data_IF_180604765445
#
_entry.id   IF_180604765445
#
_cell.length_a   1.000
_cell.length_b   1.000
_cell.length_c   1.000
_cell.angle_alpha   90.00
_cell.angle_beta   90.00
_cell.angle_gamma   90.00
#
_symmetry.space_group_name_H-M   'P 1'
#
loop_
_entity.id
_entity.type
_entity.pdbx_description
1 polymer ?
#
# COMPACT_ATOMS: atom_id res chain seq x y z
N UNK A 1 13.38 -33.48 38.58
CA UNK A 1 13.86 -32.86 37.52
C UNK A 1 13.01 -32.74 36.28
N UNK A 2 12.51 -32.09 35.91
CA UNK A 2 11.49 -31.92 34.56
C UNK A 2 12.64 -31.28 34.13
N UNK A 3 12.65 -31.64 32.48
CA UNK A 3 13.79 -30.80 31.86
C UNK A 3 12.34 -29.68 31.00
N UNK A 4 13.30 -28.24 31.27
CA UNK A 4 12.04 -26.96 30.89
C UNK A 4 12.39 -26.43 29.30
N UNK A 5 11.39 -26.96 28.73
CA UNK A 5 10.72 -26.84 27.50
C UNK A 5 11.42 -25.89 26.62
N UNK A 6 12.68 -25.05 26.05
CA UNK A 6 12.97 -24.34 25.59
C UNK A 6 12.47 -24.03 23.70
N UNK A 7 11.05 -24.16 23.46
CA UNK A 7 10.74 -23.74 22.38
C UNK A 7 9.44 -22.51 22.51
N UNK A 8 10.63 -21.46 22.89
CA UNK A 8 10.07 -20.53 22.53
C UNK A 8 10.22 -19.79 20.81
N UNK A 9 9.51 -19.65 20.05
CA UNK A 9 9.91 -19.08 18.73
C UNK A 9 10.54 -18.41 18.70
N UNK A 10 11.99 -18.25 17.95
CA UNK A 10 13.09 -17.21 18.20
C UNK A 10 12.28 -15.89 18.00
N UNK A 11 12.81 -14.91 18.41
CA UNK A 11 12.33 -13.38 18.35
C UNK A 11 13.12 -12.97 17.27
N UNK A 12 12.23 -12.47 16.36
CA UNK A 12 12.45 -11.78 15.04
C UNK A 12 13.39 -10.81 15.59
N UNK A 13 14.60 -10.62 15.86
CA UNK A 13 15.90 -9.47 16.35
C UNK A 13 14.86 -8.19 15.74
N UNK A 14 15.13 -7.42 16.49
CA UNK A 14 14.68 -5.83 16.46
C UNK A 14 15.20 -5.44 15.10
N UNK A 15 16.59 -5.62 14.96
CA UNK A 15 17.39 -4.80 13.75
C UNK A 15 16.64 -5.22 12.58
N UNK A 16 16.47 -6.41 12.34
CA UNK A 16 15.41 -6.96 11.06
C UNK A 16 14.46 -6.40 10.64
N UNK A 17 13.00 -6.13 12.06
CA UNK A 17 12.22 -5.03 11.65
C UNK A 17 12.54 -3.82 11.34
N UNK A 18 13.43 -3.01 12.07
CA UNK A 18 13.98 -2.03 11.44
C UNK A 18 14.90 -1.68 10.32
N UNK A 19 15.56 -2.59 9.70
CA UNK A 19 15.64 -2.83 8.65
C UNK A 19 14.72 -2.40 7.40
N UNK A 20 13.95 -3.60 7.62
CA UNK A 20 12.92 -3.60 7.15
C UNK A 20 11.83 -2.09 6.73
N UNK A 21 11.98 -2.01 7.87
CA UNK A 21 11.21 -0.17 7.53
C UNK A 21 11.76 0.73 6.89
N UNK A 22 13.27 0.89 7.44
CA UNK A 22 14.42 1.39 7.05
C UNK A 22 14.45 1.01 5.28
N UNK A 23 14.00 0.22 4.64
CA UNK A 23 13.88 -0.09 3.09
C UNK A 23 12.86 0.77 2.18
N UNK A 24 11.61 0.49 2.93
CA UNK A 24 10.70 1.67 2.72
C UNK A 24 10.35 2.76 2.81
N UNK A 25 11.03 3.62 4.28
CA UNK A 25 11.00 4.73 4.84
C UNK A 25 11.98 5.39 4.10
N UNK A 26 13.19 5.00 4.08
CA UNK A 26 14.38 5.88 3.71
C UNK A 26 14.01 6.24 1.79
N UNK A 27 13.85 5.19 1.16
CA UNK A 27 13.64 5.65 -0.63
C UNK A 27 12.28 6.39 -0.34
N UNK A 28 11.43 6.20 0.40
CA UNK A 28 9.88 7.44 0.49
C UNK A 28 10.16 8.25 1.04
N UNK A 29 10.50 8.73 1.76
CA UNK A 29 11.33 10.56 2.47
C UNK A 29 12.05 10.55 1.43
N UNK A 30 13.05 10.38 0.51
CA UNK A 30 13.96 10.58 -0.03
C UNK A 30 13.19 11.45 -1.03
N UNK A 31 12.16 10.36 -1.92
CA UNK A 31 11.20 10.69 -2.85
C UNK A 31 10.67 11.47 -2.72
N UNK A 32 10.25 11.52 -1.51
CA UNK A 32 9.11 12.94 -1.00
C UNK A 32 10.05 13.95 -0.99
N UNK A 33 11.16 14.26 -0.41
CA UNK A 33 12.05 15.37 -0.59
C UNK A 33 12.17 15.58 -1.98
N UNK A 34 12.55 14.82 -3.05
CA UNK A 34 13.04 15.05 -4.37
C UNK A 34 11.59 15.30 -5.51
N UNK A 35 10.58 15.15 -4.68
CA UNK A 35 9.21 15.71 -5.55
C UNK A 35 9.12 16.77 -4.49
N UNK A 36 9.22 17.40 -3.25
CA UNK A 36 8.95 18.66 -2.89
C UNK A 36 9.85 20.02 -3.04
N UNK A 37 11.21 19.27 -3.80
CA UNK A 37 12.08 20.00 -4.26
C UNK A 37 11.96 20.60 -5.61
N UNK A 38 11.14 19.96 -6.11
CA UNK A 38 10.61 19.36 -7.84
C UNK A 38 12.15 18.88 -8.67
N UNK A 39 12.68 18.38 -8.20
CA UNK A 39 14.42 18.16 -8.62
C UNK A 39 13.98 17.41 -9.97
N UNK A 40 14.46 18.11 -10.86
CA UNK A 40 14.91 18.25 -12.54
C UNK A 40 14.48 17.19 -13.32
N UNK A 41 15.58 16.06 -12.62
CA UNK A 41 16.18 14.97 -13.48
C UNK A 41 14.38 14.19 -13.11
N UNK A 42 13.81 14.25 -12.47
CA UNK A 42 12.77 13.21 -11.76
C UNK A 42 11.63 13.91 -11.99
N UNK A 43 11.91 15.47 -11.99
CA UNK A 43 10.31 15.62 -12.91
C UNK A 43 10.48 15.67 -14.96
N UNK A 44 11.65 15.78 -15.04
CA UNK A 44 11.72 15.64 -16.58
C UNK A 44 11.31 14.16 -16.73
N UNK A 45 11.58 12.92 -15.98
CA UNK A 45 11.57 11.49 -16.47
C UNK A 45 10.12 11.82 -16.03
N UNK A 46 9.05 12.08 -14.56
CA UNK A 46 7.52 12.01 -14.56
C UNK A 46 7.01 12.56 -15.91
N UNK A 47 7.11 13.63 -16.32
CA UNK A 47 7.16 13.97 -17.24
C UNK A 47 6.85 13.24 -18.67
N UNK A 48 8.31 12.64 -19.07
CA UNK A 48 8.32 11.77 -20.18
C UNK A 48 7.75 10.11 -20.23
N UNK A 49 7.95 9.89 -18.66
CA UNK A 49 6.88 8.61 -19.04
C UNK A 49 5.28 8.93 -19.10
N UNK A 50 4.90 9.95 -18.33
CA UNK A 50 3.72 10.15 -18.54
C UNK A 50 3.15 11.18 -20.15
N UNK A 51 3.94 11.70 -20.70
CA UNK A 51 3.48 12.07 -21.94
C UNK A 51 3.30 10.83 -23.13
N UNK A 52 4.38 9.89 -22.42
CA UNK A 52 4.50 8.57 -23.70
C UNK A 52 2.87 7.73 -23.31
N UNK A 53 3.18 7.39 -22.34
CA UNK A 53 1.68 6.65 -21.96
C UNK A 53 0.38 7.61 -22.05
N UNK A 54 0.24 8.53 -21.84
CA UNK A 54 -0.96 9.21 -22.59
C UNK A 54 -0.93 9.32 -23.67
N UNK A 55 -0.49 9.22 -24.92
CA UNK A 55 0.03 9.17 -25.81
C UNK A 55 -0.80 7.67 -26.64
N UNK A 56 -0.04 7.02 -25.70
CA UNK A 56 -1.01 4.95 -26.08
C UNK A 56 -2.24 5.35 -25.56
N UNK A 57 -2.74 5.74 -24.53
CA UNK A 57 -3.69 5.61 -23.65
C UNK A 57 -5.24 6.30 -24.79
N UNK A 58 -4.22 7.49 -25.51
CA UNK A 58 -5.11 8.19 -26.61
C UNK A 58 -5.47 7.21 -27.92
N UNK A 59 -4.26 6.36 -27.94
CA UNK A 59 -4.80 5.69 -29.48
C UNK A 59 -5.12 4.17 -29.16
N UNK A 60 -5.33 4.00 -27.89
CA UNK A 60 -6.15 2.74 -27.61
C UNK A 60 -7.06 3.10 -26.25
N UNK A 61 -7.94 3.11 -26.75
CA UNK A 61 -9.38 3.73 -26.51
C UNK A 61 -10.08 2.03 -25.92
N UNK A 62 -9.52 1.10 -25.74
CA UNK A 62 -10.22 0.20 -25.45
C UNK A 62 -9.17 -0.65 -24.21
N UNK A 63 -7.69 -0.28 -24.32
CA UNK A 63 -7.10 -0.47 -23.33
C UNK A 63 -7.13 1.09 -22.00
N UNK A 64 -7.96 1.92 -22.84
CA UNK A 64 -8.04 3.01 -21.33
C UNK A 64 -9.16 2.41 -21.04
N UNK A 65 -10.36 2.16 -22.06
CA UNK A 65 -11.76 1.48 -21.08
C UNK A 65 -11.79 0.27 -20.18
N UNK A 66 -10.69 -0.09 -20.24
CA UNK A 66 -10.03 -1.24 -19.27
C UNK A 66 -9.98 -0.66 -18.13
N UNK A 67 -8.92 -0.21 -18.39
CA UNK A 67 -7.79 0.76 -17.56
C UNK A 67 -8.73 1.47 -16.23
N UNK A 68 -9.71 2.21 -16.95
CA UNK A 68 -10.94 2.65 -15.84
C UNK A 68 -11.66 1.70 -15.47
N UNK A 69 -12.28 0.78 -16.02
CA UNK A 69 -13.21 -0.08 -15.20
C UNK A 69 -11.88 -1.33 -13.99
N UNK A 70 -11.12 -1.20 -14.04
CA UNK A 70 -10.05 -2.28 -13.16
C UNK A 70 -9.63 -1.05 -12.09
N UNK A 71 -9.47 0.42 -12.36
CA UNK A 71 -9.10 1.05 -11.42
C UNK A 71 -10.46 1.74 -10.99
N UNK A 72 -11.61 1.78 -11.39
CA UNK A 72 -12.30 2.31 -10.57
C UNK A 72 -14.32 1.52 -10.22
N UNK A 73 -13.62 0.34 -10.40
CA UNK A 73 -14.51 -1.19 -9.66
C UNK A 73 -13.71 -2.09 -9.21
N UNK A 74 -12.50 -2.51 -9.56
CA UNK A 74 -11.57 -3.68 -8.88
C UNK A 74 -10.94 -3.29 -7.58
N UNK A 75 -10.27 -2.14 -8.68
CA UNK A 75 -8.49 -1.22 -7.37
C UNK A 75 -9.56 0.05 -6.75
N UNK A 76 -10.66 0.46 -6.59
CA UNK A 76 -10.86 1.25 -6.19
C UNK A 76 -10.83 1.43 -4.89
N UNK A 77 -10.25 2.83 -4.35
CA UNK A 77 -10.11 2.38 -2.74
C UNK A 77 -11.41 2.20 -1.84
N UNK A 78 -12.48 2.71 -2.54
CA UNK A 78 -13.63 2.03 -1.96
C UNK A 78 -14.02 0.12 -1.38
N UNK A 79 -13.51 0.05 -2.95
CA UNK A 79 -13.83 -1.13 -3.21
C UNK A 79 -12.35 -2.25 -2.28
N UNK A 80 -11.31 -1.81 -2.65
CA UNK A 80 -10.21 -1.82 -1.63
C UNK A 80 -10.58 -1.73 0.44
N UNK A 81 -11.26 -0.91 0.41
CA UNK A 81 -11.36 -0.79 1.87
C UNK A 81 -12.89 -1.53 2.59
N UNK A 82 -13.55 -1.76 1.38
CA UNK A 82 -14.76 -2.97 1.76
C UNK A 82 -13.37 -4.52 1.50
N UNK A 83 -13.23 -4.67 0.99
CA UNK A 83 -12.60 -5.99 1.25
C UNK A 83 -11.90 -6.20 3.12
N UNK A 84 -11.13 -4.87 3.18
CA UNK A 84 -10.77 -4.43 4.56
C UNK A 84 -11.60 -4.55 5.08
N UNK A 85 -12.63 -4.11 5.91
CA UNK A 85 -13.39 -4.55 6.20
C UNK A 85 -14.84 -5.29 6.27
N UNK A 86 -14.69 -6.19 5.62
CA UNK A 86 -15.00 -8.00 5.58
C UNK A 86 -14.08 -8.91 6.50
N UNK A 87 -12.49 -8.46 6.06
CA UNK A 87 -11.78 -8.74 7.18
C UNK A 87 -11.87 -8.56 8.43
N UNK A 88 -12.14 -7.35 8.82
CA UNK A 88 -12.44 -6.96 10.27
C UNK A 88 -13.55 -7.71 11.08
N UNK A 89 -15.06 -7.16 10.18
CA UNK A 89 -15.80 -8.06 10.17
C UNK A 89 -15.80 -9.59 10.59
N UNK A 90 -14.86 -10.20 9.96
CA UNK A 90 -14.78 -11.74 9.90
C UNK A 90 -14.07 -11.81 11.48
N UNK A 91 -13.33 -10.89 11.64
CA UNK A 91 -12.01 -11.43 12.75
C UNK A 91 -13.27 -11.07 14.19
N UNK A 92 -13.70 -9.82 14.30
CA UNK A 92 -14.63 -9.64 15.02
C UNK A 92 -15.91 -10.64 15.35
N UNK A 93 -16.66 -11.46 14.40
CA UNK A 93 -17.12 -12.49 14.43
C UNK A 93 -16.51 -13.54 14.98
N UNK A 94 -15.33 -13.87 14.49
CA UNK A 94 -14.33 -15.18 15.18
C UNK A 94 -13.57 -14.52 17.10
N UNK A 95 -14.41 -13.29 17.71
CA UNK A 95 -13.86 -13.38 18.82
C UNK A 95 -11.98 -12.70 18.88
N UNK A 96 -11.36 -12.17 17.31
CA UNK A 96 -10.63 -11.33 17.27
C UNK A 96 -10.02 -9.98 17.73
N UNK A 97 -10.88 -9.62 18.45
CA UNK A 97 -11.07 -8.43 18.43
C UNK A 97 -9.88 -7.19 18.09
N UNK A 98 -9.43 -7.82 19.25
CA UNK A 98 -7.66 -7.19 19.02
C UNK A 98 -7.18 -6.84 17.76
N UNK A 99 -7.17 -8.08 16.78
CA UNK A 99 -6.56 -8.13 15.73
C UNK A 99 -7.70 -7.08 14.52
N UNK A 100 -8.68 -7.35 15.04
CA UNK A 100 -9.56 -6.54 14.16
C UNK A 100 -9.22 -4.90 13.78
N UNK A 101 -9.29 -4.82 15.51
CA UNK A 101 -8.47 -3.02 15.75
C UNK A 101 -7.19 -2.44 15.15
N UNK A 102 -6.59 -3.45 15.04
CA UNK A 102 -5.63 -2.93 14.63
C UNK A 102 -5.11 -3.74 13.29
N UNK A 103 -5.72 -3.86 12.50
CA UNK A 103 -6.06 -3.87 10.98
C UNK A 103 -7.16 -2.62 10.76
N UNK A 104 -7.84 -2.42 11.39
CA UNK A 104 -8.95 -1.33 10.90
C UNK A 104 -7.99 0.11 11.76
N UNK A 105 -7.37 0.18 12.46
CA UNK A 105 -6.84 0.83 13.02
C UNK A 105 -5.43 1.65 12.19
N UNK A 106 -4.93 0.19 11.33
CA UNK A 106 -3.83 0.84 10.44
C UNK A 106 -4.28 1.10 8.80
N UNK A 107 -5.41 0.80 8.54
CA UNK A 107 -5.71 1.43 7.47
C UNK A 107 -6.71 2.89 7.53
N UNK A 108 -7.35 3.46 9.17
CA UNK A 108 -6.96 4.46 9.66
C UNK A 108 -5.92 5.46 9.66
N UNK A 109 -4.84 4.87 9.80
CA UNK A 109 -3.38 5.78 10.14
C UNK A 109 -2.87 5.77 8.57
N UNK A 110 -3.10 4.90 7.51
CA UNK A 110 -2.65 5.01 6.21
C UNK A 110 -3.75 6.00 5.71
N UNK A 111 -4.60 5.86 6.02
CA UNK A 111 -5.63 7.38 5.68
C UNK A 111 -4.90 8.69 5.87
N UNK A 112 -4.76 9.04 7.10
CA UNK A 112 -4.63 9.82 7.39
C UNK A 112 -3.03 10.57 7.15
N UNK A 113 -2.32 9.82 7.18
CA UNK A 113 -0.60 9.60 6.47
C UNK A 113 -1.04 10.09 4.91
N UNK A 114 -2.03 9.37 4.21
CA UNK A 114 -1.99 10.06 2.69
C UNK A 114 -2.58 11.13 2.76
N UNK A 115 -3.56 11.31 3.25
CA UNK A 115 -4.23 13.32 3.31
C UNK A 115 -3.42 13.87 3.66
N UNK A 116 -2.57 13.68 5.23
CA UNK A 116 -1.04 14.89 5.38
C UNK A 116 -0.58 14.86 4.17
N UNK A 117 0.20 13.64 3.95
CA UNK A 117 1.14 14.03 2.03
C UNK A 117 0.11 14.91 1.59
N UNK A 118 -1.16 14.97 1.03
CA UNK A 118 -1.47 15.45 -0.11
C UNK A 118 -1.36 16.75 0.46
N UNK A 119 -1.94 17.18 1.48
CA UNK A 119 -2.09 18.71 2.04
C UNK A 119 -0.96 19.15 2.16
N UNK A 120 0.17 18.57 2.66
CA UNK A 120 1.66 18.76 2.88
C UNK A 120 1.91 19.31 1.35
N UNK A 121 2.45 18.70 0.05
CA UNK A 121 3.27 18.64 -1.00
C UNK A 121 1.88 19.16 -1.73
N UNK A 122 1.04 18.90 -2.17
CA UNK A 122 0.03 20.02 -2.77
C UNK A 122 0.85 19.64 -4.47
N UNK A 123 1.28 18.68 -4.64
CA UNK A 123 1.70 18.42 -5.81
C UNK A 123 0.17 18.49 -7.29
N UNK A 124 0.50 19.29 -8.32
CA UNK A 124 -0.24 19.26 -9.39
C UNK A 124 -0.25 18.32 -10.13
N UNK A 125 -1.26 17.69 -10.26
CA UNK A 125 -1.04 16.82 -11.71
C UNK A 125 -1.19 16.83 -12.86
N UNK A 126 -0.46 15.60 -13.70
CA UNK A 126 -1.09 16.03 -15.16
C UNK A 126 -2.37 16.53 -15.93
N UNK A 127 -1.74 17.38 -17.02
CA UNK A 127 -2.63 18.47 -17.41
C UNK A 127 -2.74 18.21 -18.61
N UNK A 128 -3.44 17.73 -19.38
CA UNK A 128 -3.92 17.30 -20.85
C UNK A 128 -5.04 18.41 -21.65
N UNK A 129 -4.70 18.81 -23.04
CA UNK A 129 -5.17 18.85 -24.14
C UNK A 129 -6.84 18.01 -24.03
N UNK A 130 -6.43 16.73 -24.19
CA UNK A 130 -7.34 15.68 -24.57
C UNK A 130 -7.01 14.55 -23.55
N UNK A 131 -7.93 15.09 -22.46
CA UNK A 131 -7.61 14.35 -21.15
C UNK A 131 -8.62 12.80 -20.93
N UNK A 132 -7.72 11.54 -20.89
CA UNK A 132 -8.95 10.28 -20.99
C UNK A 132 -9.70 9.91 -19.68
N UNK A 133 -8.93 10.71 -18.97
CA UNK A 133 -9.43 10.57 -17.39
C UNK A 133 -9.60 12.01 -16.56
N UNK A 134 -10.28 11.80 -15.45
CA UNK A 134 -9.95 13.05 -14.29
C UNK A 134 -9.90 12.71 -12.67
N UNK A 135 -9.35 13.32 -12.35
CA UNK A 135 -9.22 13.05 -10.98
C UNK A 135 -8.50 14.96 -10.10
N UNK A 136 -9.66 14.44 -8.91
CA UNK A 136 -9.27 15.88 -7.93
C UNK A 136 -7.92 15.79 -7.03
N UNK A 137 -8.15 16.60 -6.87
CA UNK A 137 -6.98 16.95 -4.99
C UNK A 137 -5.59 16.86 -5.08
N UNK A 138 -4.49 16.77 -4.43
CA UNK A 138 -2.98 16.67 -4.63
C UNK A 138 -2.79 15.45 -5.29
N UNK A 139 -2.14 15.46 -6.12
CA UNK A 139 -1.39 14.11 -7.13
C UNK A 139 -0.29 12.97 -5.91
N UNK A 140 0.38 13.69 -5.25
CA UNK A 140 1.42 12.84 -4.37
C UNK A 140 0.46 13.05 -2.59
N UNK A 141 0.99 11.41 -2.26
CA UNK A 141 1.08 10.56 -3.19
C UNK A 141 -0.46 9.91 -3.73
N UNK A 142 0.02 8.94 -4.73
CA UNK A 142 -1.22 8.40 -4.75
C UNK A 142 -2.02 7.55 -4.29
N UNK A 143 -3.25 7.71 -3.99
CA UNK A 143 -4.31 7.36 -3.54
C UNK A 143 -4.47 5.76 -3.23
N UNK A 144 -5.13 5.45 -4.45
CA UNK A 144 -5.41 4.01 -5.12
C UNK A 144 -3.99 2.97 -4.76
N UNK A 145 -3.28 3.83 -5.11
CA UNK A 145 -1.51 2.94 -5.18
C UNK A 145 -1.29 2.65 -3.58
N UNK A 146 -1.72 3.93 -2.87
CA UNK A 146 -0.94 3.53 -1.30
C UNK A 146 -2.61 2.47 -0.57
N UNK A 147 -3.42 2.34 -1.07
CA UNK A 147 -4.60 1.71 -0.61
C UNK A 147 -4.36 0.35 -0.87
N UNK A 148 -4.25 0.12 -2.17
CA UNK A 148 -4.11 -1.19 -2.45
C UNK A 148 -2.68 -1.65 -1.92
N UNK A 149 -1.66 -1.19 -1.80
CA UNK A 149 -0.56 -1.75 -1.02
C UNK A 149 -0.65 -1.70 0.05
N UNK A 150 -1.26 -1.01 0.71
CA UNK A 150 -1.72 -1.12 2.65
C UNK A 150 -2.98 -2.37 2.55
N UNK A 151 -4.19 -2.38 1.63
CA UNK A 151 -5.21 -3.83 1.86
C UNK A 151 -4.40 -5.13 1.42
N UNK A 152 -3.96 -5.15 0.50
CA UNK A 152 -3.36 -6.05 0.00
C UNK A 152 -1.59 -6.42 1.05
N UNK A 153 -1.20 -5.87 1.64
CA UNK A 153 -0.20 -6.66 2.14
C UNK A 153 -0.58 -6.70 4.04
N UNK A 154 -1.79 -6.32 4.36
CA UNK A 154 -2.89 -6.50 5.33
C UNK A 154 -3.11 -7.96 5.53
N UNK A 155 -3.84 -8.45 4.31
CA UNK A 155 -4.44 -9.62 4.16
C UNK A 155 -3.66 -10.48 3.80
N UNK A 156 -2.89 -10.13 3.02
CA UNK A 156 -1.47 -11.17 3.04
C UNK A 156 -1.02 -11.69 3.94
N UNK A 157 -0.87 -10.67 5.24
CA UNK A 157 -0.22 -11.08 6.51
C UNK A 157 -1.22 -11.49 7.44
N UNK A 158 -2.61 -11.38 7.04
CA UNK A 158 -3.84 -12.27 8.07
C UNK A 158 -3.85 -13.64 7.53
N UNK A 159 -3.60 -13.92 6.22
CA UNK A 159 -3.63 -15.06 5.47
C UNK A 159 -2.54 -16.32 6.24
N UNK A 160 -0.90 -15.36 6.09
CA UNK A 160 0.13 -15.79 7.06
C UNK A 160 -0.23 -15.67 8.55
N UNK A 161 -0.82 -15.68 9.12
CA UNK A 161 -1.63 -15.50 10.67
C UNK A 161 -2.50 -16.68 10.85
N UNK A 162 -2.87 -16.62 9.50
CA UNK A 162 -3.69 -17.98 9.87
C UNK A 162 -3.49 -19.39 9.39
N UNK A 163 -2.08 -19.66 9.07
CA UNK A 163 -1.58 -20.91 8.27
C UNK A 163 -2.09 -20.97 7.21
N UNK A 164 -2.63 -20.12 6.06
CA UNK A 164 -3.09 -20.25 5.06
C UNK A 164 -1.62 -21.44 4.12
N UNK A 165 -2.03 -22.31 3.34
CA UNK A 165 -1.50 -23.55 2.75
C UNK A 165 -0.46 -23.59 1.23
N UNK A 166 0.58 -23.41 1.38
CA UNK A 166 1.35 -22.72 0.36
C UNK A 166 0.78 -22.44 -0.91
N UNK A 167 0.11 -23.27 -1.58
CA UNK A 167 -1.06 -23.08 -2.45
C UNK A 167 -1.66 -21.58 -2.76
N UNK A 168 -2.50 -21.32 -1.75
CA UNK A 168 -3.61 -19.77 -1.73
C UNK A 168 -2.59 -19.23 -0.78
N UNK A 169 -1.45 -19.18 -0.36
CA UNK A 169 -0.83 -17.81 0.10
C UNK A 169 0.05 -17.59 -1.53
N UNK A 170 0.67 -18.07 -2.37
CA UNK A 170 0.84 -17.93 -3.57
C UNK A 170 0.04 -17.49 -4.45
N UNK A 171 -0.76 -17.89 -4.63
CA UNK A 171 -2.08 -17.42 -5.47
C UNK A 171 -2.27 -15.79 -5.15
N UNK A 172 -2.84 -15.46 -3.44
CA UNK A 172 -3.22 -14.91 -2.83
C UNK A 172 -1.72 -13.44 -3.17
N UNK A 173 -0.62 -13.47 -3.25
CA UNK A 173 0.46 -13.11 -3.53
C UNK A 173 0.81 -12.73 -4.52
N UNK A 174 0.46 -13.72 -5.64
CA UNK A 174 -0.02 -12.99 -6.99
C UNK A 174 -0.71 -11.98 -7.20
N UNK A 175 -1.47 -12.47 -6.43
CA UNK A 175 -2.92 -11.05 -7.17
C UNK A 175 -2.83 -10.24 -6.26
N UNK A 176 -2.13 -10.63 -4.96
CA UNK A 176 -1.64 -8.78 -4.63
C UNK A 176 -0.46 -7.82 -5.19
N UNK A 177 0.26 -8.56 -6.01
CA UNK A 177 1.49 -7.81 -6.87
C UNK A 177 0.68 -7.59 -7.98
N UNK A 178 -0.09 -8.58 -8.62
CA UNK A 178 -1.17 -7.95 -9.89
C UNK A 178 -2.18 -7.04 -9.37
N UNK A 179 -2.55 -6.74 -8.19
CA UNK A 179 -3.69 -5.54 -8.28
C UNK A 179 -2.94 -4.39 -7.55
N UNK A 180 -1.62 -4.31 -6.81
CA UNK A 180 -0.63 -3.52 -6.23
C UNK A 180 0.18 -2.78 -7.82
N UNK A 181 0.42 -3.82 -8.29
CA UNK A 181 1.37 -2.72 -10.05
C UNK A 181 0.00 -2.25 -10.73
N UNK A 182 -0.78 -3.50 -11.31
CA UNK A 182 -1.67 -2.96 -12.23
C UNK A 182 -2.62 -2.00 -12.06
N UNK A 183 -3.18 -1.88 -10.28
CA UNK A 183 -3.64 0.04 -9.81
C UNK A 183 -2.69 1.18 -10.17
N UNK A 184 -1.41 1.10 -9.78
CA UNK A 184 -0.34 2.07 -10.13
C UNK A 184 -0.34 2.33 -11.67
N UNK A 185 -0.20 1.61 -12.32
CA UNK A 185 0.05 1.06 -13.67
C UNK A 185 -1.27 2.01 -14.42
N UNK A 186 -2.38 2.00 -14.31
CA UNK A 186 -3.14 2.37 -14.85
C UNK A 186 -3.69 3.61 -14.22
N UNK A 187 -3.73 4.20 -12.99
CA UNK A 187 -3.59 5.92 -12.94
C UNK A 187 -2.35 6.55 -13.40
N UNK A 188 -0.89 6.07 -14.21
CA UNK A 188 0.00 6.62 -14.95
C UNK A 188 -0.69 6.75 -16.13
N UNK A 189 -1.58 5.35 -16.96
CA UNK A 189 -1.98 5.61 -18.39
C UNK A 189 -3.05 6.08 -18.69
N UNK A 190 -3.72 6.54 -17.35
CA UNK A 190 -4.93 7.29 -17.57
C UNK A 190 -4.55 8.58 -17.05
N UNK A 191 -3.03 8.91 -17.04
CA UNK A 191 -2.78 10.19 -17.21
C UNK A 191 -2.89 10.78 -15.95
N UNK A 192 -3.93 10.24 -14.81
CA UNK A 192 -3.78 11.27 -13.80
C UNK A 192 -2.91 11.19 -12.25
N UNK A 193 -1.83 10.79 -12.83
CA UNK A 193 -0.66 10.49 -11.43
C UNK A 193 1.04 10.69 -12.22
N UNK A 194 1.59 10.79 -11.61
CA UNK A 194 2.96 11.35 -12.25
C UNK A 194 3.50 9.42 -11.96
N UNK A 195 4.23 8.67 -12.66
CA UNK A 195 5.21 7.55 -12.02
C UNK A 195 5.22 7.83 -10.39
N UNK A 196 6.08 9.03 -9.97
CA UNK A 196 6.83 8.84 -8.49
C UNK A 196 5.47 8.94 -7.44
N UNK A 197 4.28 9.29 -8.30
CA UNK A 197 2.88 9.48 -7.13
C UNK A 197 2.64 8.26 -6.61
N UNK A 198 2.64 7.56 -8.09
CA UNK A 198 2.65 5.71 -7.80
C UNK A 198 3.72 4.91 -6.75
N UNK A 199 4.73 5.32 -7.31
CA UNK A 199 5.95 5.01 -6.49
C UNK A 199 6.30 5.24 -4.62
N UNK A 200 5.46 6.36 -4.34
CA UNK A 200 5.68 7.05 -3.42
C UNK A 200 4.45 6.17 -2.72
N UNK A 201 3.01 6.05 -2.91
CA UNK A 201 1.93 5.20 -2.69
C UNK A 201 2.46 4.12 -2.51
N UNK A 202 3.27 3.07 -3.49
CA UNK A 202 3.36 1.81 -2.43
C UNK A 202 4.40 2.04 -1.20
N UNK A 203 5.74 3.08 -1.50
CA UNK A 203 6.50 3.33 -0.38
C UNK A 203 5.79 3.27 1.24
N UNK A 204 5.24 4.19 1.20
CA UNK A 204 4.49 4.51 1.94
C UNK A 204 3.35 3.28 2.38
N UNK A 205 2.82 3.04 1.84
CA UNK A 205 1.71 1.55 1.61
C UNK A 205 2.69 0.54 2.62
N UNK A 206 3.16 0.20 2.09
CA UNK A 206 4.18 -0.75 2.70
C UNK A 206 4.91 -0.29 3.78
N UNK A 207 5.73 0.57 4.19
CA UNK A 207 6.01 1.32 4.89
C UNK A 207 4.48 0.79 6.19
N UNK A 208 3.44 1.34 6.12
CA UNK A 208 2.53 1.25 7.04
C UNK A 208 2.37 -0.28 7.30
N UNK A 209 2.56 -1.17 6.25
CA UNK A 209 2.15 -2.80 6.64
C UNK A 209 2.96 -2.94 7.70
N UNK A 210 4.45 -2.90 7.46
CA UNK A 210 5.51 -3.11 8.04
C UNK A 210 5.70 -3.12 9.37
N UNK A 211 5.03 -1.25 9.31
CA UNK A 211 5.16 -1.06 10.98
C UNK A 211 4.01 -1.70 11.84
N UNK A 212 2.82 -1.69 10.87
CA UNK A 212 1.67 -2.64 11.47
C UNK A 212 2.38 -4.07 11.98
N UNK A 213 3.05 -4.75 11.12
CA UNK A 213 3.44 -6.28 11.91
C UNK A 213 3.82 -6.32 12.79
N UNK A 214 4.86 -5.57 12.65
CA UNK A 214 6.01 -5.33 13.89
C UNK A 214 5.99 -4.60 15.06
N UNK A 215 4.97 -3.71 15.31
CA UNK A 215 4.28 -3.06 16.24
C UNK A 215 3.70 -4.55 17.10
N UNK A 216 2.67 -4.92 16.50
CA UNK A 216 1.35 -5.81 16.89
C UNK A 216 2.27 -7.12 17.28
N UNK A 217 3.39 -7.64 16.33
CA UNK A 217 4.19 -8.62 17.39
C UNK A 217 4.68 -7.91 18.26
N UNK A 218 5.68 -7.20 18.59
CA UNK A 218 6.12 -6.87 19.54
C UNK A 218 5.17 -6.74 20.85
N UNK A 219 4.44 -6.26 20.53
CA UNK A 219 2.56 -6.11 21.41
C UNK A 219 2.10 -7.40 22.48
N UNK A 220 2.37 -8.44 21.11
CA UNK A 220 2.00 -9.81 21.90
C UNK A 220 3.12 -10.15 22.36
N UNK A 221 4.57 -9.99 21.90
CA UNK A 221 5.45 -10.95 22.96
C UNK A 221 5.54 -10.32 24.44
N UNK A 222 5.19 -8.68 24.70
CA UNK A 222 5.40 -8.23 26.16
C UNK A 222 4.65 -9.16 26.74
N UNK A 223 3.19 -8.92 25.93
CA UNK A 223 2.00 -9.87 27.06
C UNK A 223 2.39 -11.37 27.35
N UNK A 224 2.90 -12.01 26.89
CA UNK A 224 3.37 -13.61 26.73
C UNK A 224 4.28 -13.54 28.48
N UNK A 225 5.26 -12.69 28.22
CA UNK A 225 6.16 -12.03 29.25
C UNK A 225 5.60 -11.43 30.45
N UNK A 226 4.85 -10.96 30.64
CA UNK A 226 3.88 -10.22 32.09
C UNK A 226 3.10 -11.28 32.08
N UNK A 227 2.16 -12.57 31.34
CA UNK A 227 1.29 -13.15 32.18
C UNK A 227 1.69 -14.34 32.97
N UNK A 228 3.88 -14.42 32.48
CA UNK A 228 4.50 -15.55 33.21
C UNK A 228 4.72 -15.25 34.78
#
# INVERSE_FOLDING_TARGET
MHPASTDSPPRPPCRRATLVAALFGVPGLLLLLLVELEWGPLTALDKDIARTTHRWAVADPDATQASRILTDWVWDPWTMRALCAAAVLWLVARGARRLALWIAGSCLVASVVQQALKAAVDRPRPVWSDPVDSAHYAAFPSGHAMTAAVVCGLLLWLLRLHGAGPALWRTALALAVLSVAGVGLTRVWLGVHWPTDVLGGWLFGALVVVLTVTTYARGAARRDVAGT
#
